data_IF_923555732289
#
_entry.id   IF_923555732289
#
_cell.length_a   1.000
_cell.length_b   1.000
_cell.length_c   1.000
_cell.angle_alpha   90.00
_cell.angle_beta   90.00
_cell.angle_gamma   90.00
#
_symmetry.space_group_name_H-M   'P 1'
#
loop_
_entity.id
_entity.type
_entity.pdbx_description
1 polymer ?
#
# COMPACT_ATOMS: atom_id res chain seq x y z
N UNK A 1 37.31 21.63 -5.64
CA UNK A 1 36.12 21.05 -6.37
C UNK A 1 35.62 20.62 -4.87
N UNK A 2 35.00 22.55 -3.93
CA UNK A 2 34.80 21.92 -2.56
C UNK A 2 33.58 20.66 -2.34
N UNK A 3 34.09 20.05 -1.48
CA UNK A 3 32.95 18.66 -1.28
C UNK A 3 31.70 19.11 0.28
N UNK A 4 31.49 19.94 0.01
CA UNK A 4 29.49 20.50 0.70
C UNK A 4 29.26 19.60 0.47
N UNK A 5 28.87 18.82 2.17
CA UNK A 5 28.16 17.92 2.33
C UNK A 5 26.58 18.42 1.01
N UNK A 6 26.33 17.68 0.43
CA UNK A 6 24.70 17.64 0.04
C UNK A 6 23.39 17.99 0.72
N UNK A 7 23.14 18.46 0.97
CA UNK A 7 22.02 18.97 1.60
C UNK A 7 21.21 18.04 1.41
N UNK A 8 20.40 16.95 1.83
CA UNK A 8 19.13 16.21 1.90
C UNK A 8 17.68 16.37 2.31
N UNK A 9 17.03 16.17 1.51
CA UNK A 9 15.47 15.96 2.01
C UNK A 9 15.31 15.03 1.56
N UNK A 10 14.51 13.99 3.19
CA UNK A 10 13.74 13.48 2.50
C UNK A 10 12.36 13.58 2.66
N UNK A 11 11.13 12.95 1.74
CA UNK A 11 10.57 12.86 1.46
C UNK A 11 9.56 11.48 1.75
N UNK A 12 8.45 11.34 2.80
CA UNK A 12 8.76 10.12 3.83
C UNK A 12 6.97 10.19 3.02
N UNK A 13 6.51 9.13 2.36
CA UNK A 13 4.92 8.70 2.04
C UNK A 13 4.60 7.76 3.16
N UNK A 14 3.89 8.25 3.74
CA UNK A 14 3.25 7.69 4.82
C UNK A 14 1.76 6.87 4.57
N UNK A 15 1.22 6.98 3.78
CA UNK A 15 0.00 6.30 2.96
C UNK A 15 -0.98 7.57 2.86
N UNK A 16 -2.51 7.55 3.51
CA UNK A 16 -3.08 6.45 3.83
C UNK A 16 -3.12 5.35 3.02
N UNK A 17 -3.50 3.77 3.62
CA UNK A 17 -3.99 3.10 2.90
C UNK A 17 -4.92 3.24 1.77
N UNK A 18 -4.95 3.02 1.15
CA UNK A 18 -5.82 2.99 -0.40
C UNK A 18 -5.87 4.05 -1.30
N UNK A 19 -4.95 4.64 -0.89
CA UNK A 19 -4.67 6.07 -2.10
C UNK A 19 -3.68 5.63 -2.91
N UNK A 20 -3.19 4.66 -3.93
CA UNK A 20 -2.35 4.33 -4.27
C UNK A 20 -1.35 4.06 -4.12
N UNK A 21 -0.78 3.59 -3.22
CA UNK A 21 0.27 3.52 -2.10
C UNK A 21 0.71 2.20 -3.11
N UNK A 22 0.62 1.34 -3.66
CA UNK A 22 0.81 -0.04 -4.32
C UNK A 22 1.77 0.91 -5.25
N UNK A 23 1.02 1.40 -6.63
CA UNK A 23 1.09 2.23 -7.46
C UNK A 23 2.71 2.64 -7.30
N UNK A 24 2.70 3.92 -6.14
CA UNK A 24 3.39 4.58 -6.17
C UNK A 24 5.15 3.76 -5.33
N UNK A 25 4.67 2.83 -4.68
CA UNK A 25 6.15 2.08 -4.48
C UNK A 25 6.39 1.09 -5.42
N UNK A 26 5.68 0.69 -6.62
CA UNK A 26 5.99 0.11 -7.83
C UNK A 26 7.06 1.33 -8.92
N UNK A 27 6.38 2.21 -8.53
CA UNK A 27 7.06 3.53 -9.50
C UNK A 27 8.25 3.64 -8.86
N UNK A 28 8.58 3.79 -7.57
CA UNK A 28 9.58 3.78 -7.42
C UNK A 28 10.69 2.83 -7.25
N UNK A 29 10.08 1.44 -7.00
CA UNK A 29 11.69 0.72 -7.39
C UNK A 29 11.47 0.50 -8.93
N UNK A 30 10.83 0.51 -9.73
CA UNK A 30 10.99 0.67 -11.47
C UNK A 30 11.46 1.24 -11.84
N UNK A 31 12.10 2.47 -11.27
CA UNK A 31 12.11 3.41 -11.67
C UNK A 31 13.66 3.98 -10.87
N UNK A 32 14.32 3.49 -9.91
CA UNK A 32 15.19 4.13 -9.42
C UNK A 32 16.74 4.41 -9.99
N UNK A 33 16.90 3.89 -11.36
CA UNK A 33 17.83 4.94 -12.07
C UNK A 33 17.00 5.75 -12.84
N UNK A 34 16.13 6.09 -12.95
CA UNK A 34 15.17 7.32 -13.80
C UNK A 34 14.91 8.03 -12.73
N UNK A 35 14.78 7.83 -11.53
CA UNK A 35 15.26 8.77 -10.45
C UNK A 35 16.40 9.52 -9.91
N UNK A 36 17.03 8.56 -9.48
CA UNK A 36 18.43 9.03 -9.58
C UNK A 36 19.25 9.65 -10.37
N UNK A 37 18.62 9.58 -11.92
CA UNK A 37 18.80 10.35 -12.99
C UNK A 37 18.22 12.05 -12.31
N UNK A 38 17.46 12.39 -11.66
CA UNK A 38 16.41 13.49 -11.30
C UNK A 38 16.76 13.68 -10.31
N UNK A 39 17.60 13.34 -9.52
CA UNK A 39 18.75 13.72 -8.09
C UNK A 39 17.52 13.22 -6.66
N UNK A 40 16.84 12.25 -7.05
CA UNK A 40 16.10 11.08 -6.25
C UNK A 40 16.20 9.55 -5.62
N UNK A 41 16.76 9.39 -4.79
CA UNK A 41 17.24 7.64 -3.97
C UNK A 41 15.98 7.24 -3.71
N UNK A 42 15.47 6.40 -4.58
CA UNK A 42 14.33 5.24 -3.87
C UNK A 42 15.30 4.33 -3.41
N UNK A 43 15.66 4.18 -2.01
CA UNK A 43 16.51 3.29 -1.04
C UNK A 43 15.70 1.71 -0.82
N UNK A 44 16.52 0.58 -0.72
CA UNK A 44 16.34 -0.32 -1.21
C UNK A 44 16.21 -1.07 0.68
N UNK A 45 17.05 -0.41 1.38
CA UNK A 45 17.54 -0.89 3.07
C UNK A 45 16.20 -1.17 3.77
N UNK A 46 15.28 -0.46 3.48
CA UNK A 46 13.85 -0.75 4.64
C UNK A 46 13.16 -1.19 3.85
N UNK A 47 13.34 -2.17 2.63
CA UNK A 47 12.44 -2.79 1.81
C UNK A 47 12.79 -2.21 0.19
N UNK A 48 12.24 -3.56 -0.76
CA UNK A 48 12.72 -3.66 -1.96
C UNK A 48 11.65 -2.41 -2.95
N UNK A 49 9.79 -2.55 -2.67
CA UNK A 49 9.10 -1.48 -2.77
C UNK A 49 8.45 -1.05 -2.10
N UNK A 50 8.04 -1.77 -1.01
CA UNK A 50 7.08 -0.83 0.22
C UNK A 50 8.58 -1.27 1.34
N UNK A 51 8.88 -0.02 1.96
CA UNK A 51 9.95 0.34 2.68
C UNK A 51 9.50 0.03 4.44
N UNK A 52 8.43 -1.28 4.65
CA UNK A 52 8.45 -2.13 5.71
C UNK A 52 8.62 -1.68 6.72
N UNK A 53 10.30 -1.93 6.53
CA UNK A 53 11.65 -1.49 7.63
C UNK A 53 11.70 -0.79 8.30
N UNK A 54 10.92 0.31 7.89
CA UNK A 54 10.39 1.64 8.44
C UNK A 54 9.36 1.32 9.50
N UNK A 55 8.30 0.66 9.12
CA UNK A 55 7.39 0.94 10.37
C UNK A 55 7.98 -0.93 11.69
N UNK A 56 8.02 -1.43 11.51
CA UNK A 56 9.27 -2.49 11.99
C UNK A 56 9.76 -1.67 12.81
N UNK A 57 10.59 -1.04 12.56
CA UNK A 57 11.93 0.16 12.89
C UNK A 57 11.19 0.83 14.12
N UNK A 58 9.93 1.61 14.04
CA UNK A 58 9.34 2.57 14.66
C UNK A 58 8.56 1.84 15.74
N UNK A 59 7.85 0.92 15.16
CA UNK A 59 7.23 -0.16 16.15
C UNK A 59 7.57 -0.18 17.44
N UNK A 60 8.89 -0.99 16.93
CA UNK A 60 9.45 -1.79 18.32
C UNK A 60 8.81 -3.38 18.11
N UNK A 61 8.41 -3.68 16.99
CA UNK A 61 7.45 -4.75 17.23
C UNK A 61 6.40 -5.01 17.15
N UNK A 62 5.88 -4.24 17.89
CA UNK A 62 4.36 -3.83 18.22
C UNK A 62 3.35 -4.07 17.00
N UNK A 63 2.69 -4.61 17.14
CA UNK A 63 1.68 -4.34 15.60
C UNK A 63 2.15 -4.75 14.17
N UNK A 64 3.25 -5.47 13.91
CA UNK A 64 4.11 -5.65 12.97
C UNK A 64 4.13 -7.20 13.03
N UNK A 65 3.81 -8.03 13.49
CA UNK A 65 4.31 -9.10 13.57
C UNK A 65 4.19 -9.95 12.22
N UNK A 66 2.75 -9.93 11.37
CA UNK A 66 2.75 -10.07 10.36
C UNK A 66 3.98 -9.48 9.31
N UNK A 67 4.04 -8.17 9.80
CA UNK A 67 5.33 -7.63 8.84
C UNK A 67 6.29 -8.44 8.89
N UNK A 68 6.58 -8.49 9.86
CA UNK A 68 7.95 -9.29 10.42
C UNK A 68 7.89 -10.22 9.82
N UNK A 69 6.89 -11.20 9.64
CA UNK A 69 7.07 -12.28 9.20
C UNK A 69 7.09 -12.49 7.52
N UNK A 70 6.26 -11.58 6.32
CA UNK A 70 6.74 -11.34 5.66
C UNK A 70 8.09 -10.74 5.24
N UNK A 71 8.73 -10.32 5.87
CA UNK A 71 9.94 -9.78 5.82
C UNK A 71 11.07 -11.19 6.52
N UNK A 72 10.65 -12.42 6.58
CA UNK A 72 11.42 -13.19 7.07
C UNK A 72 11.87 -13.44 8.57
N UNK A 73 11.24 -12.25 9.10
CA UNK A 73 11.42 -12.47 10.64
C UNK A 73 11.15 -13.01 11.67
N UNK A 74 11.40 -14.20 11.77
CA UNK A 74 10.85 -14.95 12.71
C UNK A 74 10.28 -15.17 13.75
N UNK A 75 11.45 -14.58 15.03
CA UNK A 75 11.81 -14.44 16.44
C UNK A 75 11.94 -12.82 16.76
N UNK A 76 11.71 -12.98 17.84
CA UNK A 76 12.00 -11.22 18.83
C UNK A 76 13.29 -11.16 18.28
N UNK A 77 14.43 -11.75 18.57
CA UNK A 77 15.61 -11.64 18.02
C UNK A 77 15.69 -10.99 16.35
N UNK A 78 15.21 -12.13 15.58
CA UNK A 78 15.30 -11.12 14.65
C UNK A 78 15.01 -10.08 14.10
N UNK A 79 13.94 -9.46 14.90
CA UNK A 79 13.02 -8.49 14.77
C UNK A 79 14.16 -7.38 15.68
N UNK A 80 14.55 -7.56 16.50
CA UNK A 80 15.89 -7.10 17.33
C UNK A 80 16.92 -6.59 16.44
N UNK A 81 17.65 -7.83 16.01
CA UNK A 81 18.42 -7.31 15.11
C UNK A 81 18.39 -6.49 13.94
N UNK A 82 17.52 -6.56 13.36
CA UNK A 82 16.96 -5.79 12.53
C UNK A 82 16.44 -4.16 12.47
N UNK A 83 16.18 -4.13 13.80
CA UNK A 83 15.55 -2.79 14.22
C UNK A 83 17.20 -1.88 14.61
N UNK A 84 18.07 -2.88 14.68
CA UNK A 84 19.32 -2.57 15.18
C UNK A 84 20.29 -2.22 13.85
N UNK A 85 20.08 -2.88 13.33
CA UNK A 85 20.79 -2.73 11.83
C UNK A 85 19.97 -1.49 10.98
N UNK A 86 19.40 -1.52 10.66
CA UNK A 86 18.60 -0.41 9.80
C UNK A 86 19.07 1.22 9.94
N UNK A 87 19.54 1.72 10.61
CA UNK A 87 19.59 3.07 10.43
C UNK A 87 20.81 3.30 9.93
N UNK A 88 22.11 1.80 10.65
CA UNK A 88 23.40 1.89 9.60
C UNK A 88 23.02 2.04 8.20
N UNK A 89 22.29 0.85 7.60
CA UNK A 89 22.11 -0.14 6.29
C UNK A 89 21.40 1.35 5.61
N UNK A 90 20.66 1.89 6.66
CA UNK A 90 19.78 3.01 5.45
C UNK A 90 21.00 4.28 5.29
N UNK A 91 21.66 4.33 6.23
CA UNK A 91 22.18 5.89 6.80
C UNK A 91 23.96 5.65 5.45
N UNK A 92 24.55 4.13 5.39
CA UNK A 92 25.52 3.87 4.08
C UNK A 92 24.64 4.50 2.92
N UNK A 93 23.52 3.34 2.99
CA UNK A 93 23.06 3.45 1.14
C UNK A 93 22.55 5.46 0.74
N UNK A 94 22.10 5.91 1.73
CA UNK A 94 22.18 7.62 1.66
C UNK A 94 23.51 8.50 1.58
N UNK A 95 23.83 8.16 2.42
CA UNK A 95 25.51 8.90 2.19
C UNK A 95 25.91 8.20 0.69
N UNK A 96 26.27 7.14 0.13
CA UNK A 96 26.65 6.88 -1.01
C UNK A 96 26.20 7.52 -2.66
N UNK A 97 24.51 7.80 -1.94
CA UNK A 97 23.90 8.55 -2.98
C UNK A 97 24.04 9.65 -3.11
N UNK A 98 24.45 10.40 -4.61
CA UNK A 98 24.44 11.82 -4.99
C UNK A 98 23.72 12.51 -4.72
N UNK A 99 22.25 11.98 -4.48
CA UNK A 99 21.18 12.53 -4.95
C UNK A 99 20.80 13.53 -3.78
N UNK A 100 20.56 14.72 -4.15
CA UNK A 100 19.74 15.99 -2.83
C UNK A 100 18.45 15.07 -2.05
N UNK A 101 17.62 14.90 -2.86
CA UNK A 101 16.47 13.71 -2.68
C UNK A 101 16.48 12.32 -1.95
N UNK A 102 15.99 11.70 -0.51
CA UNK A 102 15.53 10.08 -0.80
C UNK A 102 14.05 10.22 -1.00
N UNK A 103 12.98 9.51 -1.56
CA UNK A 103 11.99 9.04 -1.48
C UNK A 103 11.23 7.80 -0.60
N UNK A 104 11.09 7.95 0.59
CA UNK A 104 10.51 6.71 1.36
C UNK A 104 9.24 6.25 1.25
N UNK A 105 8.69 5.33 1.42
CA UNK A 105 7.42 4.91 0.89
C UNK A 105 6.59 3.74 1.97
N UNK A 106 6.01 3.68 2.78
CA UNK A 106 4.88 2.89 3.66
C UNK A 106 4.06 3.64 4.07
N UNK A 107 2.70 2.51 3.76
CA UNK A 107 1.47 2.75 4.48
C UNK A 107 0.77 2.74 5.64
N UNK A 108 1.97 1.69 6.01
CA UNK A 108 1.85 0.92 7.13
C UNK A 108 2.37 2.19 8.52
N UNK A 109 3.28 2.40 8.43
CA UNK A 109 3.48 3.65 9.25
C UNK A 109 2.10 4.30 9.63
N UNK A 110 1.44 5.44 8.85
CA UNK A 110 0.13 5.90 9.42
C UNK A 110 -0.84 4.97 9.98
N UNK A 111 -0.80 3.33 9.75
CA UNK A 111 -1.82 2.36 10.43
C UNK A 111 -1.01 2.02 11.33
N UNK A 112 0.16 1.72 11.80
CA UNK A 112 0.40 1.44 12.54
C UNK A 112 1.34 1.92 13.76
N UNK A 113 2.19 2.92 12.91
CA UNK A 113 2.74 3.84 14.43
C UNK A 113 1.77 4.57 15.13
N UNK A 114 1.61 4.88 15.74
CA UNK A 114 0.53 5.45 16.42
C UNK A 114 0.64 5.79 17.59
N UNK A 115 2.22 5.96 18.30
CA UNK A 115 2.14 6.47 19.59
C UNK A 115 3.18 7.69 19.14
N UNK A 116 3.63 8.63 20.22
CA UNK A 116 4.43 9.47 20.14
C UNK A 116 5.50 9.01 20.41
N UNK A 117 6.09 7.98 21.29
CA UNK A 117 7.36 7.50 21.37
C UNK A 117 7.94 6.95 20.01
N UNK A 118 7.03 5.87 19.59
CA UNK A 118 7.37 5.15 18.54
C UNK A 118 7.51 6.49 17.04
N UNK A 119 6.79 7.71 16.89
CA UNK A 119 7.12 8.35 15.82
C UNK A 119 8.02 9.03 16.26
N UNK A 120 9.15 9.25 17.11
CA UNK A 120 10.18 10.08 17.77
C UNK A 120 11.16 9.78 17.58
N UNK A 121 11.11 8.23 17.47
CA UNK A 121 12.41 7.21 17.35
C UNK A 121 12.06 7.25 15.96
N UNK A 122 11.50 7.22 15.38
CA UNK A 122 11.57 6.94 13.37
C UNK A 122 11.82 8.70 13.08
N UNK A 123 11.47 9.77 13.81
CA UNK A 123 12.20 10.91 13.65
C UNK A 123 13.53 10.98 13.59
N UNK A 124 14.04 10.50 15.05
CA UNK A 124 15.06 10.97 15.56
C UNK A 124 16.35 10.16 14.47
N UNK A 125 15.68 8.71 14.08
CA UNK A 125 16.10 7.99 13.01
C UNK A 125 16.69 9.20 11.73
N UNK A 126 15.01 9.69 11.22
CA UNK A 126 15.89 10.69 9.98
C UNK A 126 16.02 10.99 9.64
N UNK A 127 16.04 12.49 11.35
CA UNK A 127 16.50 13.63 11.40
C UNK A 127 18.10 13.38 11.30
N UNK A 128 18.90 12.17 11.73
CA UNK A 128 20.21 12.00 11.76
C UNK A 128 20.62 11.60 10.76
N UNK A 129 19.72 11.11 9.44
CA UNK A 129 20.17 11.32 7.87
C UNK A 129 20.15 12.40 6.84
N UNK A 130 19.34 13.31 7.03
CA UNK A 130 18.93 14.54 6.21
C UNK A 130 18.45 15.53 7.08
N UNK A 131 18.72 16.77 6.89
CA UNK A 131 18.43 18.14 6.94
C UNK A 131 17.06 18.44 7.17
N UNK A 132 16.14 17.71 6.18
CA UNK A 132 14.73 18.18 6.16
C UNK A 132 14.54 17.45 5.74
N UNK A 133 13.29 16.53 6.51
CA UNK A 133 12.22 15.43 6.73
C UNK A 133 10.45 16.15 5.85
N UNK A 134 9.75 15.75 5.25
CA UNK A 134 8.45 15.68 4.21
C UNK A 134 7.86 14.25 4.79
N UNK A 135 6.98 14.76 5.62
CA UNK A 135 6.22 13.48 5.62
C UNK A 135 4.74 13.77 5.08
N UNK A 136 4.59 13.24 3.64
CA UNK A 136 3.62 13.37 2.63
C UNK A 136 2.46 12.26 2.86
N UNK A 137 1.76 12.80 3.05
CA UNK A 137 -0.08 11.86 3.39
C UNK A 137 -0.88 12.08 2.52
N UNK A 138 -1.81 11.18 1.79
CA UNK A 138 -3.01 11.31 0.85
C UNK A 138 -4.10 10.86 1.91
N UNK A 139 -4.96 11.83 2.30
CA UNK A 139 -6.31 11.69 3.06
C UNK A 139 -7.68 11.42 1.63
N UNK A 140 -8.12 10.12 1.91
CA UNK A 140 -9.11 9.70 1.44
C UNK A 140 -10.36 10.43 2.10
N UNK A 141 -11.36 10.66 1.43
CA UNK A 141 -13.04 10.70 2.17
C UNK A 141 -13.19 9.75 2.88
N UNK A 142 -13.38 9.70 4.38
CA UNK A 142 -13.69 8.53 5.16
C UNK A 142 -14.90 7.22 4.82
N UNK A 143 -15.82 7.81 3.99
CA UNK A 143 -16.81 6.86 3.48
C UNK A 143 -16.30 6.00 2.36
N UNK A 144 -15.62 6.61 1.42
CA UNK A 144 -14.99 6.21 0.30
C UNK A 144 -13.51 5.52 0.41
N UNK A 145 -13.27 5.54 1.72
CA UNK A 145 -11.77 5.11 2.52
C UNK A 145 -12.70 3.89 3.30
N UNK A 146 -13.63 3.74 3.80
CA UNK A 146 -14.44 2.67 4.36
C UNK A 146 -14.91 1.03 3.20
N UNK A 147 -15.57 1.91 2.35
CA UNK A 147 -15.73 1.14 1.12
C UNK A 147 -14.32 0.19 0.21
N UNK A 148 -13.36 0.87 0.28
CA UNK A 148 -12.05 0.87 0.06
C UNK A 148 -11.48 -0.53 1.21
N UNK A 149 -11.89 -0.30 2.56
CA UNK A 149 -10.99 -1.20 3.04
C UNK A 149 -11.77 -2.35 3.48
N UNK A 150 -13.46 -2.22 3.18
CA UNK A 150 -14.16 -3.12 3.37
C UNK A 150 -13.68 -4.48 2.19
N UNK A 151 -13.26 -3.79 1.18
CA UNK A 151 -12.76 -4.63 0.45
C UNK A 151 -11.83 -5.03 0.55
N UNK A 152 -10.91 -4.75 0.82
CA UNK A 152 -9.08 -5.09 1.65
C UNK A 152 -9.39 -6.01 2.41
N UNK A 153 -10.12 -5.90 3.49
CA UNK A 153 -10.32 -6.94 4.44
C UNK A 153 -10.60 -8.29 4.07
N UNK A 154 -11.92 -8.37 3.19
CA UNK A 154 -12.26 -9.36 2.66
C UNK A 154 -11.39 -10.04 2.02
N UNK A 155 -10.76 -9.70 1.10
CA UNK A 155 -9.62 -9.96 -0.21
C UNK A 155 -8.30 -10.14 0.97
N UNK A 156 -8.12 -9.98 1.92
CA UNK A 156 -6.99 -10.37 3.18
C UNK A 156 -7.15 -11.47 3.64
N UNK A 157 -8.29 -12.18 3.88
CA UNK A 157 -9.01 -13.50 4.58
C UNK A 157 -9.52 -13.30 5.57
N UNK A 158 -10.28 -12.14 6.66
CA UNK A 158 -10.72 -11.68 7.84
C UNK A 158 -11.93 -12.72 7.52
N UNK A 159 -12.52 -12.63 8.71
CA UNK A 159 -13.99 -13.73 8.64
C UNK A 159 -14.42 -12.71 9.37
N UNK A 160 -14.20 -11.77 9.98
CA UNK A 160 -14.63 -10.28 10.93
C UNK A 160 -15.11 -9.80 9.79
N UNK A 161 -16.69 -9.46 9.77
CA UNK A 161 -17.47 -8.56 9.11
C UNK A 161 -16.89 -6.65 9.51
N UNK A 162 -16.52 -5.58 8.04
CA UNK A 162 -15.60 -5.02 8.39
C UNK A 162 -16.99 -4.25 9.00
N UNK A 163 -17.01 -2.84 9.73
CA UNK A 163 -18.31 -2.47 10.37
C UNK A 163 -17.79 -0.78 10.36
N UNK A 164 -18.81 -0.33 9.48
CA UNK A 164 -18.75 1.55 9.93
C UNK A 164 -17.95 1.59 11.20
N UNK A 165 -17.58 2.64 11.15
CA UNK A 165 -17.01 3.31 12.20
C UNK A 165 -18.14 4.07 13.16
N UNK A 166 -17.65 3.40 14.39
CA UNK A 166 -18.89 3.79 15.56
C UNK A 166 -18.77 5.17 16.28
N UNK A 167 -17.47 5.99 16.47
CA UNK A 167 -17.57 6.77 16.40
C UNK A 167 -16.31 7.91 16.05
N UNK A 168 -16.08 8.70 16.45
CA UNK A 168 -14.98 9.97 15.47
C UNK A 168 -13.58 9.77 16.25
N UNK A 169 -13.45 8.69 17.35
CA UNK A 169 -11.90 8.44 17.96
C UNK A 169 -11.50 7.72 17.24
N UNK A 170 -11.82 6.94 16.21
CA UNK A 170 -11.65 6.16 15.38
C UNK A 170 -10.33 6.06 14.70
N UNK A 171 -8.41 6.14 15.25
CA UNK A 171 -8.01 6.28 14.25
C UNK A 171 -7.55 6.46 13.16
N UNK A 172 -7.89 5.41 12.70
CA UNK A 172 -7.83 5.40 11.20
C UNK A 172 -8.60 6.64 10.30
N UNK A 173 -9.55 6.96 10.90
CA UNK A 173 -11.16 7.50 10.27
C UNK A 173 -10.38 9.35 10.79
N UNK A 174 -10.09 9.22 11.69
CA UNK A 174 -9.64 10.49 12.45
C UNK A 174 -8.45 11.35 12.17
N UNK A 175 -8.56 11.88 10.86
CA UNK A 175 -6.99 12.34 10.34
C UNK A 175 -6.56 13.26 11.19
N UNK A 176 -7.40 14.51 11.72
CA UNK A 176 -6.81 15.04 12.76
C UNK A 176 -5.99 14.81 14.31
N UNK A 177 -6.30 13.57 14.61
CA UNK A 177 -5.68 12.71 15.65
C UNK A 177 -4.36 12.51 15.33
N UNK A 178 -4.85 11.79 13.93
CA UNK A 178 -3.33 11.40 13.26
C UNK A 178 -2.36 12.12 13.34
N UNK A 179 -2.83 13.54 12.14
CA UNK A 179 -1.75 14.31 12.10
C UNK A 179 -1.61 14.84 13.16
N UNK A 180 -2.09 14.94 14.11
CA UNK A 180 -1.57 15.59 15.68
C UNK A 180 -0.42 15.19 15.83
N UNK A 181 -0.34 13.68 15.90
CA UNK A 181 0.68 13.16 16.84
C UNK A 181 1.95 12.87 15.69
N UNK A 182 1.92 12.71 14.45
CA UNK A 182 2.46 13.07 13.30
C UNK A 182 3.44 14.34 13.53
N UNK A 183 2.60 15.79 14.05
CA UNK A 183 3.17 17.07 13.87
C UNK A 183 3.81 17.13 15.24
N UNK A 184 3.63 16.31 16.59
CA UNK A 184 3.76 16.31 17.40
C UNK A 184 5.26 15.84 17.06
N UNK A 185 5.67 14.84 16.39
CA UNK A 185 6.64 14.14 16.10
C UNK A 185 7.89 14.72 15.46
N UNK A 186 7.40 15.37 14.28
CA UNK A 186 7.81 15.60 12.82
C UNK A 186 8.05 17.11 13.40
N UNK A 187 7.09 17.70 13.61
CA UNK A 187 6.96 19.41 13.72
C UNK A 187 5.55 19.92 12.65
N UNK A 188 5.17 20.47 12.32
CA UNK A 188 3.90 20.77 11.46
C UNK A 188 3.97 21.30 9.82
N UNK A 189 5.20 21.91 10.29
CA UNK A 189 5.88 22.75 8.75
C UNK A 189 6.71 21.06 8.14
N UNK A 190 6.24 20.30 8.60
CA UNK A 190 7.59 18.99 7.90
C UNK A 190 5.76 18.42 7.38
N UNK A 191 4.54 18.60 7.95
CA UNK A 191 3.68 17.83 7.03
C UNK A 191 2.72 18.20 5.95
N UNK A 192 3.33 17.31 4.97
CA UNK A 192 2.46 17.66 3.47
C UNK A 192 1.51 17.01 3.63
N UNK A 193 0.00 17.35 3.60
CA UNK A 193 -1.35 16.75 4.02
C UNK A 193 -1.91 17.06 1.91
N UNK A 194 -1.99 15.71 1.51
CA UNK A 194 -2.73 15.32 0.35
C UNK A 194 -4.09 15.09 0.07
N UNK A 195 -5.14 15.69 -1.07
CA UNK A 195 -6.48 15.38 -0.61
C UNK A 195 -6.39 13.69 -1.87
N UNK A 196 -6.86 12.76 -1.37
CA UNK A 196 -7.15 12.11 -2.84
C UNK A 196 -8.07 11.88 -3.44
N UNK A 197 -8.24 13.23 -4.17
CA UNK A 197 -9.71 12.91 -5.20
C UNK A 197 -9.11 13.33 -6.42
N UNK A 198 -9.42 13.34 -7.58
CA UNK A 198 -9.13 13.28 -9.01
C UNK A 198 -8.74 15.01 -9.35
N UNK A 199 -10.03 15.59 -8.83
CA UNK A 199 -9.95 17.08 -8.97
C UNK A 199 -8.40 18.04 -8.16
N UNK A 200 -8.31 16.92 -6.98
CA UNK A 200 -7.51 17.61 -6.20
C UNK A 200 -5.92 17.11 -6.14
N UNK A 201 -5.52 16.00 -6.74
CA UNK A 201 -4.19 15.55 -7.68
C UNK A 201 -4.11 16.01 -9.05
N UNK A 202 -2.51 16.22 -8.69
CA UNK A 202 -2.30 16.96 -9.84
C UNK A 202 -2.06 16.22 -11.37
N UNK A 203 -2.56 16.40 -12.47
CA UNK A 203 -3.27 16.21 -13.49
C UNK A 203 -4.41 14.48 -13.24
N UNK A 204 -4.79 14.91 -11.91
CA UNK A 204 -6.14 13.81 -11.28
C UNK A 204 -5.17 12.38 -11.22
N UNK A 205 -3.76 12.42 -11.13
CA UNK A 205 -3.28 10.98 -10.75
C UNK A 205 -2.27 11.24 -9.72
N UNK A 206 -1.97 10.20 -8.81
CA UNK A 206 -1.34 10.33 -8.05
C UNK A 206 0.51 10.14 -7.88
N UNK A 207 0.91 9.74 -8.75
CA UNK A 207 2.42 9.79 -9.74
C UNK A 207 2.37 11.10 -9.97
N UNK A 208 2.00 11.37 -10.61
CA UNK A 208 2.16 13.11 -10.60
C UNK A 208 1.87 14.20 -9.81
N UNK A 209 0.86 13.55 -8.94
CA UNK A 209 1.11 14.41 -7.46
C UNK A 209 2.24 14.27 -6.40
N UNK A 210 2.91 13.08 -6.23
CA UNK A 210 3.88 12.70 -5.74
C UNK A 210 4.95 13.31 -6.41
N UNK A 211 4.93 13.13 -7.93
CA UNK A 211 6.14 14.05 -8.16
C UNK A 211 6.24 15.24 -8.07
N UNK A 212 5.40 16.01 -8.49
CA UNK A 212 5.07 17.54 -7.94
C UNK A 212 5.17 17.38 -6.86
N UNK A 213 5.25 17.12 -5.90
CA UNK A 213 5.69 17.24 -4.29
C UNK A 213 7.23 17.23 -4.53
N UNK A 214 7.61 16.42 -4.72
CA UNK A 214 9.45 15.98 -5.06
C UNK A 214 9.82 16.96 -6.23
N UNK A 215 8.78 17.76 -7.00
CA UNK A 215 9.84 18.60 -8.20
C UNK A 215 10.43 18.22 -9.15
N UNK A 216 9.41 16.83 -9.26
CA UNK A 216 10.14 16.30 -11.05
C UNK A 216 8.92 15.68 -11.63
N UNK A 217 8.95 15.68 -13.53
CA UNK A 217 8.38 15.48 -13.87
C UNK A 217 8.42 13.51 -14.10
N UNK A 218 7.13 13.40 -14.81
CA UNK A 218 6.56 12.43 -15.06
C UNK A 218 7.70 11.65 -16.58
N UNK A 219 8.03 12.44 -17.51
CA UNK A 219 8.79 11.83 -18.30
C UNK A 219 9.71 10.86 -18.61
N UNK A 220 9.85 10.00 -19.29
CA UNK A 220 10.48 8.48 -19.14
C UNK A 220 10.39 7.63 -17.71
N UNK A 221 9.82 7.43 -17.41
CA UNK A 221 9.03 6.75 -15.99
C UNK A 221 8.29 5.71 -16.62
N UNK A 222 8.38 4.82 -15.93
CA UNK A 222 7.77 3.27 -16.34
C UNK A 222 6.66 3.07 -14.98
N UNK A 223 5.76 3.52 -15.71
CA UNK A 223 3.90 3.63 -15.11
C UNK A 223 3.53 2.33 -14.99
N UNK A 224 3.56 1.72 -13.99
CA UNK A 224 2.85 0.57 -13.92
C UNK A 224 1.30 0.86 -14.49
N UNK A 225 0.17 0.23 -14.95
CA UNK A 225 -0.70 -0.36 -14.69
C UNK A 225 -1.78 -0.09 -13.94
N UNK A 226 -2.87 1.25 -13.13
CA UNK A 226 -3.55 0.71 -12.56
C UNK A 226 -3.70 -0.81 -11.97
N UNK A 227 -3.03 -1.32 -10.80
CA UNK A 227 -3.27 -2.58 -10.13
C UNK A 227 -4.63 -2.58 -9.34
N UNK A 228 -5.91 -1.46 -9.76
CA UNK A 228 -6.83 -1.16 -8.65
C UNK A 228 -7.75 -2.42 -9.19
N UNK A 229 -7.91 -3.61 -9.48
CA UNK A 229 -8.53 -4.33 -9.36
C UNK A 229 -9.60 -5.15 -8.05
N UNK A 230 -10.94 -3.90 -8.01
CA UNK A 230 -11.76 -3.95 -7.17
C UNK A 230 -12.49 -4.88 -7.16
N UNK A 231 -12.53 -6.01 -6.79
CA UNK A 231 -13.77 -7.08 -7.09
C UNK A 231 -15.05 -6.58 -6.73
N UNK A 232 -16.12 -6.92 -7.77
CA UNK A 232 -17.38 -6.56 -7.61
C UNK A 232 -18.54 -6.71 -6.23
N UNK A 233 -19.32 -7.00 -6.29
CA UNK A 233 -20.41 -7.07 -5.09
C UNK A 233 -20.38 -8.44 -4.87
N UNK A 234 -20.77 -9.38 -6.10
CA UNK A 234 -20.64 -11.05 -6.52
C UNK A 234 -19.88 -11.76 -5.73
N UNK A 235 -18.48 -10.85 -6.27
CA UNK A 235 -17.15 -11.87 -6.40
C UNK A 235 -16.66 -11.39 -4.77
N UNK A 236 -17.17 -10.44 -4.24
CA UNK A 236 -16.62 -10.17 -2.90
C UNK A 236 -18.01 -10.99 -2.10
N UNK A 237 -18.79 -11.16 -2.02
CA UNK A 237 -19.94 -12.31 -1.62
C UNK A 237 -19.37 -13.47 -1.52
N UNK A 238 -19.14 -14.17 -2.79
CA UNK A 238 -19.14 -15.05 -3.36
C UNK A 238 -17.48 -15.45 -2.27
N UNK A 239 -16.36 -14.64 -2.35
CA UNK A 239 -15.02 -14.80 -1.58
C UNK A 239 -15.30 -14.96 0.23
N UNK A 240 -16.47 -14.30 0.54
CA UNK A 240 -16.97 -14.37 2.14
C UNK A 240 -17.73 -15.60 2.04
N UNK A 241 -18.29 -16.12 1.64
CA UNK A 241 -18.96 -17.65 1.37
C UNK A 241 -18.11 -18.70 1.28
N UNK A 242 -17.30 -18.57 0.37
CA UNK A 242 -16.18 -19.89 -0.25
C UNK A 242 -14.85 -19.80 1.12
N UNK A 243 -14.78 -18.58 1.85
CA UNK A 243 -13.75 -19.09 3.20
C UNK A 243 -14.47 -19.21 4.15
N UNK A 244 -15.25 -19.65 4.02
CA UNK A 244 -15.95 -19.93 5.38
C UNK A 244 -15.97 -21.89 5.37
N UNK A 245 -15.69 -22.29 4.14
CA UNK A 245 -15.29 -23.87 3.79
C UNK A 245 -13.72 -23.92 3.41
N UNK A 246 -12.91 -22.54 3.02
CA UNK A 246 -11.76 -23.04 2.38
C UNK A 246 -11.14 -21.49 3.08
N UNK A 247 -10.55 -21.56 4.48
CA UNK A 247 -10.01 -20.10 5.21
C UNK A 247 -8.35 -20.28 4.18
N UNK A 248 -8.42 -18.93 4.56
CA UNK A 248 -7.17 -18.25 4.26
C UNK A 248 -5.45 -18.78 5.11
N UNK A 249 -5.92 -19.18 6.20
CA UNK A 249 -5.05 -19.84 7.44
C UNK A 249 -5.53 -20.93 7.89
N UNK A 250 -4.75 -21.97 7.82
CA UNK A 250 -4.77 -23.02 8.96
C UNK A 250 -4.08 -22.75 10.39
N UNK A 251 -3.98 -22.45 11.21
CA UNK A 251 -3.14 -22.65 12.18
C UNK A 251 -2.47 -20.98 11.86
N UNK A 252 -1.24 -20.98 11.94
CA UNK A 252 0.03 -19.43 11.32
C UNK A 252 0.22 -19.89 9.89
N UNK A 253 -0.39 -20.81 9.21
CA UNK A 253 0.17 -21.08 8.03
C UNK A 253 -0.91 -20.51 7.24
N UNK A 254 -0.04 -20.36 5.64
CA UNK A 254 -0.88 -20.20 4.82
C UNK A 254 -1.42 -21.21 4.29
N UNK A 255 -2.94 -21.53 3.94
CA UNK A 255 -4.01 -22.48 3.29
C UNK A 255 -3.68 -22.63 2.20
N UNK A 256 -2.49 -24.17 1.52
CA UNK A 256 -2.22 -24.29 0.40
C UNK A 256 -3.77 -24.14 -0.20
N UNK A 257 -5.12 -24.92 -0.26
CA UNK A 257 -5.79 -24.78 -1.04
C UNK A 257 -6.57 -23.39 -1.22
N UNK A 258 -6.50 -22.62 -0.33
CA UNK A 258 -6.92 -21.02 -0.71
C UNK A 258 -6.38 -20.47 -2.20
N UNK A 259 -5.04 -20.81 -2.24
CA UNK A 259 -4.75 -20.97 -3.53
C UNK A 259 -4.43 -19.22 -4.28
N UNK A 260 -4.97 -19.03 -5.42
CA UNK A 260 -5.08 -17.59 -6.20
C UNK A 260 -6.38 -17.31 -6.36
N UNK A 261 -7.29 -17.92 -5.76
CA UNK A 261 -8.82 -17.27 -5.76
C UNK A 261 -9.02 -15.96 -5.83
N UNK A 262 -8.35 -15.37 -5.20
CA UNK A 262 -8.18 -13.67 -5.36
C UNK A 262 -8.01 -13.06 -6.96
N UNK A 263 -7.63 -13.61 -7.69
CA UNK A 263 -6.11 -13.11 -8.78
C UNK A 263 -7.84 -13.93 -9.38
N UNK A 264 -8.09 -15.33 -9.48
CA UNK A 264 -9.18 -15.71 -10.39
C UNK A 264 -10.54 -14.74 -10.24
N UNK A 265 -11.16 -14.26 -9.51
CA UNK A 265 -11.81 -13.08 -9.10
C UNK A 265 -11.90 -12.30 -9.88
N UNK A 266 -10.28 -11.86 -9.32
CA UNK A 266 -10.25 -9.82 -10.66
C UNK A 266 -10.13 -10.64 -11.82
N UNK A 267 -10.26 -11.97 -12.53
CA UNK A 267 -10.12 -11.71 -13.92
C UNK A 267 -11.32 -11.94 -14.39
N UNK A 268 -12.45 -12.06 -13.37
CA UNK A 268 -13.67 -11.97 -13.95
C UNK A 268 -14.25 -10.06 -14.51
N UNK A 269 -15.30 -10.59 -15.49
CA UNK A 269 -15.63 -9.09 -16.06
C UNK A 269 -15.78 -8.27 -14.81
N UNK A 270 -15.60 -6.92 -15.14
CA UNK A 270 -16.83 -5.70 -14.24
C UNK A 270 -18.17 -6.12 -13.98
N UNK A 271 -18.12 -6.10 -12.85
CA UNK A 271 -19.29 -5.85 -12.51
C UNK A 271 -19.75 -4.72 -11.06
N UNK A 272 -20.95 -4.68 -10.88
CA UNK A 272 -21.56 -3.45 -9.97
C UNK A 272 -20.63 -3.57 -8.22
N UNK A 273 -19.93 -2.61 -8.26
CA UNK A 273 -19.04 -2.07 -6.97
C UNK A 273 -19.78 -2.40 -5.49
N UNK A 274 -19.34 -3.07 -4.75
CA UNK A 274 -19.93 -3.18 -3.20
C UNK A 274 -20.44 -1.24 -3.19
N UNK A 275 -21.49 -1.48 -1.80
CA UNK A 275 -22.05 -0.67 -1.62
C UNK A 275 -22.87 -0.77 -0.59
N UNK A 276 -22.79 0.33 0.25
CA UNK A 276 -23.46 0.34 1.72
C UNK A 276 -24.80 1.38 1.48
N UNK A 277 -25.39 1.08 1.97
CA UNK A 277 -26.97 2.61 1.81
C UNK A 277 -26.41 3.99 2.26
N UNK A 278 -26.88 4.74 1.09
CA UNK A 278 -26.68 6.04 1.17
C UNK A 278 -26.69 7.02 2.49
N UNK A 279 -27.63 6.30 3.69
CA UNK A 279 -27.50 7.04 4.75
C UNK A 279 -26.49 6.65 5.61
N UNK A 280 -25.43 5.26 5.83
CA UNK A 280 -24.84 5.10 6.09
C UNK A 280 -23.27 5.70 5.60
N UNK A 281 -23.32 5.56 4.12
CA UNK A 281 -22.56 6.86 3.73
C UNK A 281 -22.13 8.34 4.33
N UNK A 282 -23.12 8.92 4.11
CA UNK A 282 -23.75 10.13 5.17
C UNK A 282 -22.77 10.56 6.30
N UNK A 283 -24.22 9.52 7.19
CA UNK A 283 -23.70 8.86 8.96
C UNK A 283 -22.04 9.27 9.00
N UNK A 284 -21.52 7.97 8.40
CA UNK A 284 -19.85 8.29 8.40
C UNK A 284 -18.97 9.73 7.81
N UNK A 285 -19.44 10.36 7.12
CA UNK A 285 -19.10 11.34 6.65
C UNK A 285 -19.59 12.82 7.35
N UNK A 286 -20.26 12.83 7.67
CA UNK A 286 -20.74 13.70 8.67
C UNK A 286 -20.30 13.49 10.09
N UNK A 287 -20.14 12.20 11.09
CA UNK A 287 -18.82 11.96 11.54
C UNK A 287 -17.91 12.65 12.09
N UNK A 288 -16.90 12.69 10.64
CA UNK A 288 -15.85 13.27 10.79
C UNK A 288 -15.94 14.65 10.13
N UNK A 289 -16.62 15.08 9.81
CA UNK A 289 -16.99 16.14 9.30
C UNK A 289 -16.27 17.28 10.11
N UNK A 290 -16.62 17.85 11.81
CA UNK A 290 -15.66 18.39 12.60
C UNK A 290 -14.39 18.06 12.90
N UNK A 291 -13.67 17.37 12.70
CA UNK A 291 -12.20 17.05 12.17
C UNK A 291 -11.28 17.54 11.12
N UNK A 292 -12.64 16.83 9.94
CA UNK A 292 -12.07 16.91 8.51
C UNK A 292 -11.66 18.84 8.42
N UNK A 293 -13.01 19.51 8.85
CA UNK A 293 -12.84 20.83 8.75
C UNK A 293 -11.56 21.43 9.65
N UNK A 294 -11.06 21.15 10.85
CA UNK A 294 -9.37 21.28 11.22
C UNK A 294 -8.48 20.73 10.42
N UNK A 295 -8.84 19.99 10.21
CA UNK A 295 -7.79 19.49 9.37
C UNK A 295 -7.48 20.45 8.01
N UNK A 296 -8.45 20.68 7.33
CA UNK A 296 -8.57 21.71 6.10
C UNK A 296 -7.65 23.46 6.46
N UNK A 297 -8.53 23.59 7.43
CA UNK A 297 -7.94 24.43 8.29
C UNK A 297 -6.09 24.75 8.39
N UNK A 298 -5.76 24.17 9.04
CA UNK A 298 -4.11 23.73 10.09
C UNK A 298 -3.57 23.25 9.12
N UNK A 299 -3.81 22.58 7.81
CA UNK A 299 -2.73 21.95 7.17
C UNK A 299 -2.60 22.33 6.07
N UNK A 300 -4.20 22.62 5.44
CA UNK A 300 -4.07 23.21 4.21
C UNK A 300 -4.46 25.03 4.18
N UNK A 301 -4.45 25.60 5.03
CA UNK A 301 -5.10 26.52 5.20
C UNK A 301 -6.40 27.30 4.18
N UNK A 302 -7.43 26.17 4.39
CA UNK A 302 -8.98 26.27 3.96
C UNK A 302 -9.31 27.02 4.51
N UNK A 303 -9.75 28.34 4.57
CA UNK A 303 -10.63 29.13 5.64
C UNK A 303 -12.09 28.60 6.20
N UNK A 304 -12.75 27.78 5.07
CA UNK A 304 -13.94 27.35 4.61
C UNK A 304 -13.83 26.09 5.46
N UNK A 305 -12.76 25.50 5.57
CA UNK A 305 -12.73 24.03 6.07
C UNK A 305 -13.08 22.93 5.83
N UNK A 306 -13.00 23.50 4.70
CA UNK A 306 -13.36 21.74 2.79
C UNK A 306 -12.36 21.76 2.71
N UNK A 307 -12.55 20.03 3.32
CA UNK A 307 -10.90 19.76 3.38
C UNK A 307 -11.57 18.46 1.73
N UNK A 308 -12.44 17.66 1.85
CA UNK A 308 -13.17 17.02 0.78
C UNK A 308 -14.28 17.68 -0.43
N UNK A 309 -14.40 17.13 -1.61
CA UNK A 309 -15.31 17.64 -2.18
C UNK A 309 -16.92 17.10 -1.56
N UNK A 310 -17.87 17.62 -2.20
CA UNK A 310 -19.46 17.19 -1.48
C UNK A 310 -19.43 16.07 -2.49
N UNK A 311 -19.96 15.21 -1.83
CA UNK A 311 -20.59 14.12 -2.75
C UNK A 311 -22.02 13.66 -1.87
N UNK A 312 -22.91 13.37 -3.04
CA UNK A 312 -24.88 13.25 -3.24
C UNK A 312 -24.14 11.37 -2.65
N UNK A 313 -24.59 10.52 -1.71
CA UNK A 313 -25.06 9.60 -1.48
C UNK A 313 -26.08 8.82 -2.18
N UNK A 314 -26.21 8.10 -3.09
CA UNK A 314 -27.59 7.70 -4.07
C UNK A 314 -27.51 6.00 -3.35
N UNK A 315 -28.80 5.67 -2.83
CA UNK A 315 -29.35 4.15 -2.83
C UNK A 315 -29.35 3.67 -4.08
N UNK A 316 -28.30 3.01 -4.86
CA UNK A 316 -28.27 3.05 -5.82
C UNK A 316 -28.37 0.53 -5.64
N UNK A 317 -29.34 0.37 -5.63
CA UNK A 317 -29.42 -0.71 -5.09
C UNK A 317 -29.10 -1.97 -4.32
N UNK A 318 -29.18 -2.48 -2.99
CA UNK A 318 -28.69 -2.79 -2.03
C UNK A 318 -27.52 -4.19 -2.34
N UNK A 319 -27.14 -4.64 -1.75
CA UNK A 319 -26.12 -5.64 -1.70
C UNK A 319 -27.52 -6.75 -1.87
N UNK A 320 -27.09 -7.09 -3.55
CA UNK A 320 -28.43 -8.35 -3.82
C UNK A 320 -27.39 -9.19 -3.01
N UNK A 321 -28.21 -10.35 -3.16
CA UNK A 321 -27.81 -11.42 -1.97
C UNK A 321 -27.30 -12.75 -3.14
N UNK A 322 -26.04 -13.21 -2.91
CA UNK A 322 -25.61 -14.04 -3.86
C UNK A 322 -26.53 -14.80 -4.71
N UNK A 323 -27.35 -15.27 -5.65
CA UNK A 323 -27.99 -16.83 -6.07
C UNK A 323 -27.02 -17.39 -6.17
N UNK A 324 -27.31 -18.56 -6.14
CA UNK A 324 -26.89 -19.73 -6.41
C UNK A 324 -26.69 -19.52 -7.94
N UNK A 325 -27.66 -19.52 -9.18
CA UNK A 325 -27.07 -19.49 -10.24
C UNK A 325 -25.68 -18.35 -10.59
N UNK A 326 -25.78 -17.51 -10.07
CA UNK A 326 -24.42 -16.53 -10.26
C UNK A 326 -23.33 -17.19 -9.00
N UNK A 327 -23.10 -17.69 -7.83
CA UNK A 327 -22.62 -18.40 -7.55
C UNK A 327 -21.61 -19.85 -8.25
N UNK A 328 -22.57 -20.41 -9.03
CA UNK A 328 -21.70 -21.54 -9.49
C UNK A 328 -21.74 -20.89 -11.37
N UNK A 329 -21.64 -19.65 -11.67
CA UNK A 329 -21.16 -19.05 -12.86
C UNK A 329 -20.13 -18.49 -12.36
N UNK A 330 -19.97 -17.59 -11.23
CA UNK A 330 -18.47 -17.59 -10.95
C UNK A 330 -17.36 -18.40 -10.20
N UNK A 331 -17.76 -20.04 -9.93
CA UNK A 331 -16.98 -21.12 -9.59
C UNK A 331 -16.75 -21.87 -11.04
N UNK A 332 -17.80 -21.74 -11.94
CA UNK A 332 -17.28 -22.10 -13.39
C UNK A 332 -16.54 -21.49 -13.80
N UNK A 333 -15.80 -20.22 -13.50
CA UNK A 333 -14.79 -19.08 -14.11
C UNK A 333 -13.87 -19.94 -13.20
N UNK A 334 -14.08 -19.62 -11.91
CA UNK A 334 -12.58 -20.12 -10.92
C UNK A 334 -12.09 -21.27 -11.85
N UNK A 335 -13.16 -22.37 -11.73
CA UNK A 335 -12.26 -23.76 -12.45
C UNK A 335 -11.77 -23.33 -14.08
N UNK A 336 -12.55 -22.95 -14.96
CA UNK A 336 -11.67 -22.34 -16.24
C UNK A 336 -10.02 -21.49 -15.72
N UNK A 337 -9.99 -20.96 -15.63
CA UNK A 337 -9.12 -20.13 -15.24
C UNK A 337 -8.30 -20.97 -14.24
N UNK A 338 -8.32 -21.46 -13.82
CA UNK A 338 -7.17 -22.97 -12.98
C UNK A 338 -7.01 -23.97 -14.12
N UNK A 339 -7.93 -24.18 -15.20
CA UNK A 339 -7.31 -24.71 -16.13
C UNK A 339 -6.35 -24.62 -17.50
N UNK A 340 -6.86 -23.09 -17.09
CA UNK A 340 -5.17 -22.04 -18.12
C UNK A 340 -4.56 -21.83 -17.24
N UNK A 341 -3.98 -21.79 -16.55
CA UNK A 341 -2.88 -21.91 -15.44
C UNK A 341 -2.34 -23.74 -15.33
N UNK A 342 -2.53 -24.49 -15.21
CA UNK A 342 -2.33 -25.71 -15.39
C UNK A 342 -1.56 -25.82 -16.74
N UNK A 343 -2.52 -25.63 -18.10
CA UNK A 343 -2.10 -25.69 -19.00
C UNK A 343 -1.08 -25.04 -19.62
N UNK A 344 -1.08 -23.74 -19.10
CA UNK A 344 0.43 -22.71 -19.42
C UNK A 344 1.72 -23.30 -18.24
N UNK A 345 1.56 -23.78 -17.37
CA UNK A 345 2.37 -24.32 -16.48
C UNK A 345 3.30 -25.24 -17.16
N UNK A 346 2.15 -26.22 -17.65
CA UNK A 346 2.36 -27.68 -18.35
C UNK A 346 3.23 -27.48 -19.81
N UNK A 347 3.11 -26.80 -20.56
CA UNK A 347 3.50 -25.89 -21.96
C UNK A 347 4.86 -25.48 -21.05
N UNK A 348 5.28 -24.18 -19.77
CA UNK A 348 6.39 -23.95 -19.79
C UNK A 348 7.37 -25.06 -19.45
N UNK A 349 7.20 -25.97 -18.66
CA UNK A 349 7.86 -26.94 -18.35
C UNK A 349 8.51 -27.82 -19.55
N UNK A 350 7.21 -28.24 -20.87
CA UNK A 350 7.60 -29.05 -21.49
C UNK A 350 9.13 -28.32 -22.86
N UNK A 351 8.89 -26.89 -22.13
CA UNK A 351 10.12 -25.98 -23.34
C UNK A 351 11.18 -26.03 -22.14
N UNK A 352 11.27 -26.10 -21.37
CA UNK A 352 12.23 -25.91 -20.01
C UNK A 352 13.21 -27.18 -20.63
N UNK A 353 12.38 -28.52 -20.57
CA UNK A 353 13.05 -29.87 -20.66
C UNK A 353 13.47 -30.42 -22.00
N UNK A 354 13.07 -29.52 -22.68
CA UNK A 354 13.67 -29.59 -24.14
C UNK A 354 14.66 -28.66 -24.44
N UNK A 355 14.81 -27.64 -23.79
CA UNK A 355 16.26 -26.90 -23.95
C UNK A 355 17.06 -27.44 -22.61
N UNK A 356 17.08 -28.09 -21.96
CA UNK A 356 17.65 -28.80 -21.18
C UNK A 356 18.83 -29.88 -21.95
N UNK A 357 17.08 -31.04 -23.16
CA UNK A 357 18.01 -31.53 -23.71
C UNK A 357 18.62 -31.53 -24.59
N UNK A 358 18.50 -29.98 -25.66
CA UNK A 358 19.23 -29.42 -26.28
C UNK A 358 20.86 -28.84 -26.00
N UNK A 359 20.94 -28.90 -24.86
CA UNK A 359 22.48 -28.44 -24.08
C UNK A 359 23.41 -29.70 -23.50
N UNK A 360 22.34 -31.06 -23.24
CA UNK A 360 22.99 -32.14 -23.02
C UNK A 360 23.51 -33.08 -23.97
N UNK A 361 25.27 -32.54 -24.43
CA UNK A 361 25.98 -33.77 -24.75
C UNK A 361 27.05 -33.48 -25.45
N UNK A 362 28.34 -32.80 -25.17
CA UNK A 362 29.81 -33.15 -25.33
C UNK A 362 30.17 -34.26 -26.17
N UNK A 363 29.78 -34.45 -27.27
CA UNK A 363 30.54 -35.62 -27.85
C UNK A 363 32.03 -35.22 -27.54
N UNK A 364 32.83 -36.36 -26.90
CA UNK A 364 34.29 -36.43 -26.88
C UNK A 364 34.66 -37.31 -28.04
N UNK A 365 35.87 -36.93 -28.66
CA UNK A 365 36.43 -37.42 -29.90
C UNK A 365 36.54 -38.93 -29.22
N UNK A 366 36.46 -40.01 -29.99
CA UNK A 366 37.58 -41.06 -29.86
C UNK A 366 38.96 -40.67 -30.27
N UNK A 367 39.70 -40.70 -29.64
CA UNK A 367 41.04 -40.39 -30.20
C UNK A 367 41.80 -42.17 -30.70
N UNK A 368 41.87 -42.30 -31.67
CA UNK A 368 42.71 -42.94 -32.32
C UNK A 368 44.37 -43.07 -31.94
#
# INVERSE_FOLDING_TARGET
>A
MSDQPVTKTIYLHIGTQKTGTTTLQMVGKRNRQALAARGILYPTSPGDANHTGLALFASGGERCHDLALEAGLRTEADVAAYQAALPQRLRSEISAAATPKVWLSNEHLSSRVRSLPQLSRLAAMLRGLAEEVKVVIYLRHQPEYFLSTYSMVIKAGSEKETRPPVNDREYYYNYEKMLSIWAAAFGESSIVVRVFEKPALKGGDVVDDMFDVMGIGRIGMDIPPSLNLSLDAKALRFLQLFRRHVPRYVGDTVNPDHGDIVKALESLPPGPKFRVPAATMQHIADMFAPSNARVARRFLGRADGKLFSDVQYRDDAGVEELTVDQAVTIAAHIWRWKQRQIAELKQTRKLAGRNEAVVGTPKMPVGV
#
